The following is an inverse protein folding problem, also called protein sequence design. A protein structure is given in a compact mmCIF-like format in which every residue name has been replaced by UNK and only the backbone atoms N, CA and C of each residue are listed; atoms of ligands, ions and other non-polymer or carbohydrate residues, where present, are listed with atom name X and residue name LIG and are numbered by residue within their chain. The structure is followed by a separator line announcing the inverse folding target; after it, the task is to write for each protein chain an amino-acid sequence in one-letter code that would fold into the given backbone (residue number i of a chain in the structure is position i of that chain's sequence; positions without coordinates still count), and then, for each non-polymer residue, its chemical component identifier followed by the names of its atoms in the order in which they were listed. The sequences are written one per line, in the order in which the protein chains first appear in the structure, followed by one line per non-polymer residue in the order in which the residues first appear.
data_IF_090868860498
#
_entry.id   IF_090868860498
#
_cell.length_a   1.000
_cell.length_b   1.000
_cell.length_c   1.000
_cell.angle_alpha   90.00
_cell.angle_beta   90.00
_cell.angle_gamma   90.00
#
_symmetry.space_group_name_H-M   'P 1'
#
loop_
_entity.id
_entity.type
_entity.pdbx_description
1 polymer ?
#
# COMPACT_ATOMS: atom_id res chain seq x y z
N UNK A 1 -27.16 5.76 11.59
CA UNK A 1 -28.13 4.65 11.27
C UNK A 1 -27.06 3.28 10.93
N UNK A 2 -27.42 2.20 11.18
CA UNK A 2 -26.21 1.32 10.79
C UNK A 2 -27.21 0.93 9.77
N UNK A 3 -25.83 0.61 8.51
CA UNK A 3 -26.33 -0.08 7.44
C UNK A 3 -26.02 -1.61 7.17
N UNK A 4 -25.72 -2.22 7.97
CA UNK A 4 -25.95 -3.56 8.34
C UNK A 4 -25.53 -4.23 9.35
N UNK A 5 -26.52 -5.32 9.48
CA UNK A 5 -26.47 -5.99 11.03
C UNK A 5 -25.75 -7.38 10.44
N UNK A 6 -24.79 -7.90 11.35
CA UNK A 6 -24.13 -9.40 11.23
C UNK A 6 -24.43 -10.44 12.36
N UNK A 7 -25.05 -11.45 12.26
CA UNK A 7 -26.06 -12.17 13.24
C UNK A 7 -24.44 -13.10 13.19
N UNK A 8 -24.12 -13.60 14.17
CA UNK A 8 -23.19 -14.51 14.97
C UNK A 8 -23.64 -16.16 15.37
N UNK A 9 -23.84 -16.31 14.36
CA UNK A 9 -24.48 -18.35 14.68
C UNK A 9 -23.69 -19.09 14.73
N UNK A 10 -22.36 -18.94 14.63
CA UNK A 10 -21.08 -19.53 15.45
C UNK A 10 -20.64 -19.68 16.54
N UNK A 11 -21.07 -18.62 17.69
CA UNK A 11 -20.27 -18.71 18.59
C UNK A 11 -21.20 -18.87 19.87
N UNK A 12 -22.28 -19.92 19.40
CA UNK A 12 -23.19 -19.37 20.44
C UNK A 12 -24.91 -18.52 20.73
N UNK A 13 -25.89 -18.25 20.69
CA UNK A 13 -27.08 -19.66 21.39
C UNK A 13 -27.72 -19.28 20.39
N UNK A 14 -28.33 -20.42 20.27
CA UNK A 14 -29.50 -20.53 19.35
C UNK A 14 -30.72 -19.97 20.06
N UNK A 15 -30.70 -19.18 20.58
CA UNK A 15 -32.27 -18.33 20.99
C UNK A 15 -31.94 -16.99 19.92
N UNK A 16 -31.37 -16.34 19.22
CA UNK A 16 -31.46 -15.86 18.15
C UNK A 16 -31.82 -16.23 16.94
N UNK A 17 -31.69 -17.48 17.00
CA UNK A 17 -32.59 -18.59 15.83
C UNK A 17 -33.47 -18.66 15.57
N UNK A 18 -34.31 -18.49 16.95
CA UNK A 18 -35.15 -19.01 17.42
C UNK A 18 -36.28 -18.22 17.43
N UNK A 19 -35.56 -16.21 17.48
CA UNK A 19 -36.69 -15.44 17.58
C UNK A 19 -36.07 -14.30 16.77
N UNK A 20 -36.71 -14.07 15.40
CA UNK A 20 -35.94 -12.79 15.11
C UNK A 20 -36.70 -11.91 15.11
N UNK A 21 -37.87 -11.38 15.85
CA UNK A 21 -38.33 -10.64 16.54
C UNK A 21 -37.55 -9.73 17.75
N UNK A 22 -36.74 -10.33 18.28
CA UNK A 22 -35.80 -9.88 19.37
C UNK A 22 -34.82 -8.80 18.59
N UNK A 23 -34.67 -8.93 17.16
CA UNK A 23 -34.05 -7.56 16.54
C UNK A 23 -34.72 -6.80 15.90
N UNK A 24 -35.74 -6.63 15.51
CA UNK A 24 -36.61 -5.20 15.52
C UNK A 24 -36.19 -3.93 16.27
N UNK A 25 -35.94 -4.02 16.99
CA UNK A 25 -35.24 -2.78 17.76
C UNK A 25 -33.85 -2.29 17.31
N UNK A 26 -33.26 -3.38 16.95
CA UNK A 26 -31.70 -2.89 16.40
C UNK A 26 -31.87 -2.63 15.03
N UNK A 27 -32.61 -2.96 14.20
CA UNK A 27 -32.73 -2.82 12.79
C UNK A 27 -33.64 -1.37 12.15
N UNK A 28 -32.81 -0.48 11.50
CA UNK A 28 -33.62 0.20 10.41
C UNK A 28 -34.69 -0.41 9.43
N UNK A 29 -35.69 0.05 8.93
CA UNK A 29 -36.62 -1.03 7.56
C UNK A 29 -35.66 -1.01 6.67
N UNK A 30 -34.41 -0.64 6.54
CA UNK A 30 -33.58 -0.24 5.26
C UNK A 30 -31.93 -1.15 5.41
N UNK A 31 -31.84 -1.59 6.83
CA UNK A 31 -30.65 -2.55 7.22
C UNK A 31 -30.82 -3.35 6.30
N UNK A 32 -29.14 -3.96 5.68
CA UNK A 32 -28.98 -5.03 5.10
C UNK A 32 -28.43 -6.17 6.66
N UNK A 33 -29.35 -7.96 6.29
CA UNK A 33 -28.61 -8.44 7.42
C UNK A 33 -28.10 -9.67 7.22
N UNK A 34 -26.81 -9.86 7.23
CA UNK A 34 -25.98 -11.21 7.18
C UNK A 34 -25.72 -12.31 8.43
N UNK A 35 -25.91 -13.71 8.05
CA UNK A 35 -26.13 -13.97 9.33
C UNK A 35 -24.80 -15.12 8.53
N UNK A 36 -23.71 -15.36 9.65
CA UNK A 36 -22.85 -15.99 9.74
C UNK A 36 -22.56 -17.36 10.22
N UNK A 37 -22.58 -18.63 9.34
CA UNK A 37 -23.29 -19.91 9.95
C UNK A 37 -21.13 -20.73 9.73
N UNK A 38 -21.46 -22.14 10.38
CA UNK A 38 -20.42 -22.52 10.36
C UNK A 38 -20.29 -23.94 9.35
N UNK A 39 -21.54 -24.04 9.20
CA UNK A 39 -21.73 -25.51 8.05
C UNK A 39 -23.26 -24.92 7.12
N UNK A 40 -23.55 -25.58 5.80
CA UNK A 40 -24.63 -25.75 5.43
C UNK A 40 -25.37 -26.28 5.72
N UNK A 41 -27.01 -25.49 5.98
CA UNK A 41 -27.71 -25.57 6.40
C UNK A 41 -28.89 -25.62 5.13
N UNK A 42 -30.35 -26.21 5.18
CA UNK A 42 -31.50 -25.12 4.15
C UNK A 42 -31.61 -24.14 4.25
N UNK A 43 -31.70 -24.06 2.92
CA UNK A 43 -32.70 -22.51 2.63
C UNK A 43 -33.29 -22.54 2.84
N UNK A 44 -34.60 -23.22 2.98
CA UNK A 44 -36.28 -23.50 3.77
C UNK A 44 -36.53 -22.87 5.13
N UNK A 45 -35.54 -22.76 5.99
CA UNK A 45 -36.33 -22.02 7.25
C UNK A 45 -35.12 -21.14 7.27
N UNK A 46 -34.33 -20.26 6.87
CA UNK A 46 -34.22 -18.21 6.99
C UNK A 46 -35.22 -17.78 6.37
N UNK A 47 -36.14 -17.82 4.85
CA UNK A 47 -36.75 -17.26 4.75
C UNK A 47 -38.11 -17.37 5.26
N UNK A 48 -38.54 -17.82 6.11
CA UNK A 48 -40.33 -18.30 6.83
C UNK A 48 -39.54 -17.09 8.54
N UNK A 49 -38.61 -17.57 8.78
CA UNK A 49 -38.36 -16.40 10.02
C UNK A 49 -37.71 -15.01 9.74
N UNK A 50 -37.29 -14.47 8.43
CA UNK A 50 -36.76 -12.95 8.03
C UNK A 50 -37.32 -12.51 6.92
N UNK A 51 -38.63 -12.60 6.34
CA UNK A 51 -38.88 -12.24 5.65
C UNK A 51 -39.46 -10.65 5.76
N UNK A 52 -39.35 -9.86 6.62
CA UNK A 52 -39.40 -8.39 7.03
C UNK A 52 -38.32 -7.68 6.76
N UNK A 53 -37.33 -8.03 5.81
CA UNK A 53 -35.95 -7.38 5.59
C UNK A 53 -36.21 -7.26 4.32
N UNK A 54 -35.12 -6.47 3.93
CA UNK A 54 -34.84 -5.83 2.45
C UNK A 54 -34.14 -7.42 1.52
N UNK A 55 -33.50 -7.61 2.57
CA UNK A 55 -32.33 -8.23 1.81
C UNK A 55 -32.07 -9.22 2.96
N UNK A 56 -31.83 -10.52 3.26
CA UNK A 56 -30.91 -10.79 4.00
C UNK A 56 -29.70 -12.32 3.01
N UNK A 57 -28.73 -12.40 3.44
CA UNK A 57 -27.50 -12.72 3.00
C UNK A 57 -26.94 -14.13 4.21
N UNK A 58 -26.67 -15.12 3.59
CA UNK A 58 -26.45 -16.21 4.32
C UNK A 58 -24.89 -16.26 4.19
N UNK A 59 -23.81 -16.74 4.74
CA UNK A 59 -22.35 -16.62 4.83
C UNK A 59 -21.99 -18.37 5.20
N UNK A 60 -21.84 -19.41 4.30
CA UNK A 60 -22.19 -20.11 4.59
C UNK A 60 -21.29 -21.34 3.93
N UNK A 61 -19.63 -20.26 3.99
CA UNK A 61 -18.42 -20.56 2.99
C UNK A 61 -17.48 -21.77 4.20
N UNK A 62 -16.18 -22.48 3.35
CA UNK A 62 -15.65 -23.51 4.34
C UNK A 62 -14.96 -22.89 5.06
N UNK A 63 -14.46 -21.21 5.37
CA UNK A 63 -13.76 -20.57 6.61
C UNK A 63 -14.60 -19.45 7.18
N UNK A 64 -14.42 -19.15 8.23
CA UNK A 64 -14.74 -17.66 8.88
C UNK A 64 -14.07 -16.39 8.39
N UNK A 65 -13.29 -16.48 7.87
CA UNK A 65 -11.85 -15.96 7.14
C UNK A 65 -12.70 -15.77 5.50
N UNK A 66 -13.35 -16.64 5.18
CA UNK A 66 -13.68 -16.32 3.92
C UNK A 66 -15.02 -15.55 4.17
N UNK A 67 -16.04 -16.20 4.90
CA UNK A 67 -17.19 -15.27 5.37
C UNK A 67 -17.00 -13.70 5.41
N UNK A 68 -16.21 -13.17 6.17
CA UNK A 68 -16.14 -12.39 6.53
C UNK A 68 -15.64 -11.16 5.38
N UNK A 69 -14.92 -12.08 4.68
CA UNK A 69 -13.82 -11.11 3.58
C UNK A 69 -15.10 -11.29 2.32
N UNK A 70 -16.42 -12.20 2.05
CA UNK A 70 -17.33 -11.87 1.25
C UNK A 70 -18.31 -10.70 1.89
N UNK A 71 -18.56 -10.80 3.31
CA UNK A 71 -19.19 -9.82 3.65
C UNK A 71 -18.51 -8.20 3.85
N UNK A 72 -17.22 -8.40 3.87
CA UNK A 72 -16.56 -7.06 3.59
C UNK A 72 -16.85 -6.85 1.88
N UNK A 73 -16.84 -7.30 0.86
CA UNK A 73 -16.76 -7.33 -0.34
C UNK A 73 -18.22 -6.77 -0.92
N UNK A 74 -19.34 -7.08 0.02
CA UNK A 74 -20.63 -7.02 0.16
C UNK A 74 -21.06 -5.32 0.53
N UNK A 75 -20.44 -4.97 1.68
CA UNK A 75 -20.23 -3.98 2.26
C UNK A 75 -19.97 -2.68 1.39
N UNK A 76 -19.05 -3.41 0.55
CA UNK A 76 -17.98 -1.98 -0.02
C UNK A 76 -18.96 -2.36 -1.72
N UNK A 77 -19.52 -2.49 -2.07
CA UNK A 77 -20.33 -2.68 -3.23
C UNK A 77 -21.28 -1.91 -2.81
N UNK A 78 -21.68 -2.05 -1.99
CA UNK A 78 -22.85 -0.97 -1.18
C UNK A 78 -22.97 0.10 -0.41
N UNK A 79 -21.25 0.70 -0.35
CA UNK A 79 -20.58 1.79 -0.15
C UNK A 79 -21.21 1.84 1.55
N UNK A 80 -21.71 0.50 2.34
CA UNK A 80 -21.76 0.49 4.11
C UNK A 80 -20.40 0.72 4.74
N UNK A 81 -20.07 1.34 5.65
CA UNK A 81 -18.73 1.24 6.52
C UNK A 81 -19.46 1.08 8.04
N UNK A 82 -20.61 1.23 8.38
CA UNK A 82 -21.26 1.26 9.67
C UNK A 82 -22.01 -0.15 10.15
N UNK A 83 -21.50 -1.24 11.25
CA UNK A 83 -21.90 -2.66 11.09
C UNK A 83 -22.51 -2.49 12.62
N UNK A 84 -23.68 -3.34 13.05
CA UNK A 84 -24.00 -3.72 13.96
C UNK A 84 -23.32 -5.46 14.26
N UNK A 85 -23.17 -5.53 15.39
CA UNK A 85 -22.93 -6.92 15.02
C UNK A 85 -23.47 -7.57 16.41
N UNK A 86 -24.38 -9.27 16.15
CA UNK A 86 -25.21 -9.29 17.17
C UNK A 86 -24.47 -10.64 17.75
N UNK A 87 -23.57 -11.16 19.00
CA UNK A 87 -22.54 -12.64 18.98
C UNK A 87 -22.86 -12.26 20.77
N UNK A 88 -22.01 -13.69 21.02
CA UNK A 88 -21.75 -13.98 22.63
C UNK A 88 -20.43 -13.18 22.81
N UNK A 89 -20.62 -13.15 24.21
CA UNK A 89 -19.28 -12.41 24.61
C UNK A 89 -17.68 -12.84 23.69
N UNK A 90 -17.83 -14.76 23.70
CA UNK A 90 -16.75 -15.24 23.61
C UNK A 90 -16.50 -15.10 21.87
N UNK A 91 -17.77 -15.00 21.30
CA UNK A 91 -17.79 -15.04 19.81
C UNK A 91 -17.12 -13.28 19.29
N UNK A 92 -17.47 -12.01 20.08
CA UNK A 92 -16.76 -10.81 20.26
C UNK A 92 -15.10 -10.76 20.14
N UNK A 93 -14.90 -11.86 20.99
CA UNK A 93 -12.83 -11.59 20.94
C UNK A 93 -12.35 -12.14 19.97
N UNK A 94 -13.35 -13.47 19.64
CA UNK A 94 -12.61 -13.75 17.78
C UNK A 94 -13.09 -13.19 16.83
N UNK A 95 -14.36 -12.19 16.85
CA UNK A 95 -14.66 -11.32 15.28
C UNK A 95 -14.05 -10.35 15.99
N UNK A 96 -13.57 -9.43 16.60
CA UNK A 96 -12.75 -8.49 17.35
C UNK A 96 -10.94 -8.91 16.44
N UNK A 97 -10.59 -9.60 16.52
CA UNK A 97 -9.83 -10.19 15.69
C UNK A 97 -9.59 -10.57 14.66
N UNK A 98 -10.95 -11.19 13.59
CA UNK A 98 -11.08 -11.00 12.11
C UNK A 98 -10.94 -9.91 11.88
N UNK A 99 -11.81 -8.87 12.33
CA UNK A 99 -12.48 -7.35 12.16
C UNK A 99 -10.93 -6.79 12.09
N UNK A 100 -9.75 -6.54 13.08
CA UNK A 100 -8.14 -6.16 13.16
C UNK A 100 -7.57 -6.86 11.57
N UNK A 101 -7.76 -7.93 11.20
CA UNK A 101 -7.32 -8.20 10.28
C UNK A 101 -7.95 -7.97 9.08
N UNK A 102 -8.88 -8.06 8.72
CA UNK A 102 -10.25 -8.04 7.63
C UNK A 102 -10.51 -6.70 7.31
N UNK A 103 -10.32 -5.42 7.86
CA UNK A 103 -10.99 -4.67 7.51
C UNK A 103 -9.98 -3.34 8.19
N UNK A 104 -10.73 -2.55 7.81
CA UNK A 104 -9.50 -0.98 8.68
C UNK A 104 -10.65 0.12 8.95
N UNK A 105 -9.99 1.06 10.12
CA UNK A 105 -10.82 2.14 10.66
C UNK A 105 -11.70 2.95 9.63
N UNK A 106 -12.03 2.86 8.32
CA UNK A 106 -13.01 2.90 7.71
C UNK A 106 -14.75 2.38 7.85
N UNK A 107 -14.47 1.45 8.34
CA UNK A 107 -15.18 0.53 9.01
C UNK A 107 -15.91 0.41 10.43
N UNK A 108 -16.99 0.93 10.62
CA UNK A 108 -17.39 0.86 12.80
C UNK A 108 -17.83 -0.24 13.06
N UNK A 109 -17.82 -1.02 13.93
CA UNK A 109 -18.59 -2.09 14.83
C UNK A 109 -18.74 -2.21 15.91
N UNK A 110 -20.25 -1.97 16.32
CA UNK A 110 -20.78 -1.95 17.19
C UNK A 110 -21.04 -3.26 17.63
N UNK A 111 -20.98 -3.95 18.65
CA UNK A 111 -21.42 -4.99 19.21
C UNK A 111 -22.02 -5.12 20.31
N UNK A 112 -23.14 -5.85 20.20
CA UNK A 112 -24.47 -6.01 20.99
C UNK A 112 -24.09 -7.60 21.34
N UNK A 113 -24.28 -8.16 22.58
CA UNK A 113 -24.12 -9.16 23.15
C UNK A 113 -25.83 -10.09 23.73
N UNK A 114 -25.54 -11.28 23.03
CA UNK A 114 -26.69 -12.15 23.56
C UNK A 114 -26.55 -11.82 24.86
N UNK A 115 -27.88 -11.87 25.82
CA UNK A 115 -27.68 -11.83 26.97
C UNK A 115 -27.68 -13.55 27.92
N UNK A 116 -27.13 -13.70 28.41
CA UNK A 116 -27.15 -14.89 28.99
C UNK A 116 -28.35 -15.06 29.91
N UNK A 117 -29.17 -15.47 29.57
CA UNK A 117 -30.43 -16.21 30.45
C UNK A 117 -29.77 -16.93 31.33
N UNK A 118 -29.71 -15.92 32.48
CA UNK A 118 -29.53 -16.48 33.83
C UNK A 118 -30.56 -17.80 34.23
N UNK A 119 -29.43 -19.16 33.78
CA UNK A 119 -30.72 -20.10 34.23
C UNK A 119 -30.94 -20.56 35.54
N UNK A 120 -32.08 -19.56 35.52
CA UNK A 120 -32.69 -19.70 37.03
C UNK A 120 -32.51 -21.45 37.25
N UNK A 121 -31.82 -22.25 37.94
CA UNK A 121 -31.94 -22.89 39.82
C UNK A 121 -31.09 -22.40 40.49
N UNK A 122 -32.02 -21.61 41.98
CA UNK A 122 -31.94 -21.04 43.08
C UNK A 122 -31.84 -22.62 43.68
N UNK A 123 -30.44 -23.07 44.48
CA UNK A 123 -30.47 -23.77 45.26
C UNK A 123 -28.93 -23.64 46.05
N UNK A 124 -29.13 -22.81 47.07
CA UNK A 124 -27.80 -22.33 47.37
C UNK A 124 -26.67 -23.43 48.34
N UNK A 125 -25.68 -22.68 48.34
CA UNK A 125 -25.02 -23.17 49.57
C UNK A 125 -23.42 -22.09 49.50
N UNK A 126 -23.31 -21.32 50.54
CA UNK A 126 -22.50 -20.10 51.29
C UNK A 126 -20.73 -20.58 50.93
N UNK A 127 -20.01 -20.77 50.56
CA UNK A 127 -18.34 -20.77 50.61
C UNK A 127 -17.58 -20.85 49.55
N UNK A 128 -17.12 -19.67 48.70
CA UNK A 128 -15.73 -19.52 47.85
C UNK A 128 -15.09 -18.23 48.28
N UNK A 129 -13.71 -18.34 49.04
CA UNK A 129 -13.51 -16.99 49.30
C UNK A 129 -12.98 -15.99 48.24
N UNK A 130 -12.59 -14.90 48.31
CA UNK A 130 -12.52 -13.50 47.30
C UNK A 130 -10.38 -14.33 47.54
N UNK A 131 -10.42 -14.86 46.24
CA UNK A 131 -9.08 -14.74 46.39
C UNK A 131 -8.66 -13.62 44.96
N UNK A 132 -8.62 -12.07 45.49
CA UNK A 132 -8.03 -11.07 44.73
C UNK A 132 -6.29 -11.84 44.72
N UNK A 133 -5.69 -12.58 43.54
CA UNK A 133 -4.35 -12.06 43.23
C UNK A 133 -4.42 -11.93 41.93
N UNK A 134 -3.49 -10.40 41.50
CA UNK A 134 -2.87 -9.67 40.89
C UNK A 134 -1.47 -10.45 40.13
N UNK A 135 -1.85 -11.02 39.28
CA UNK A 135 -0.03 -11.82 38.92
C UNK A 135 -0.33 -11.83 37.31
N UNK A 136 0.62 -11.23 36.63
CA UNK A 136 0.95 -11.27 34.74
C UNK A 136 1.36 -12.74 34.65
N UNK A 137 -0.12 -13.21 34.44
CA UNK A 137 -0.13 -14.26 33.42
C UNK A 137 -0.76 -13.85 32.24
N UNK A 138 0.11 -13.52 31.13
CA UNK A 138 -0.43 -13.52 29.78
C UNK A 138 -1.25 -14.94 29.22
N UNK A 139 -2.57 -14.27 29.24
CA UNK A 139 -3.85 -15.33 28.77
C UNK A 139 -3.37 -16.19 27.43
N UNK A 140 -2.62 -17.19 27.79
CA UNK A 140 -2.08 -18.18 27.11
C UNK A 140 -3.35 -18.96 25.99
N UNK A 141 -4.71 -18.61 26.40
CA UNK A 141 -5.68 -19.07 25.76
C UNK A 141 -6.37 -18.35 24.49
N UNK A 142 -6.28 -16.62 24.87
CA UNK A 142 -6.77 -15.84 24.06
C UNK A 142 -5.51 -15.64 23.07
N UNK A 143 -4.08 -16.10 23.60
CA UNK A 143 -3.35 -15.71 22.43
C UNK A 143 -3.47 -17.24 21.45
N UNK A 144 -3.58 -18.52 22.05
CA UNK A 144 -3.69 -19.40 20.81
C UNK A 144 -5.13 -19.35 20.16
N UNK A 145 -6.02 -18.45 20.60
CA UNK A 145 -7.37 -18.17 19.80
C UNK A 145 -6.84 -16.85 18.52
N UNK A 146 -6.14 -16.10 18.69
CA UNK A 146 -5.85 -14.66 17.98
C UNK A 146 -4.69 -16.11 16.98
N UNK A 147 -3.78 -17.15 17.17
CA UNK A 147 -3.14 -17.68 16.44
C UNK A 147 -3.70 -18.02 15.20
N UNK A 148 -4.55 -19.04 15.95
CA UNK A 148 -6.13 -19.43 14.89
C UNK A 148 -6.95 -18.64 13.91
N UNK A 149 -6.79 -17.47 14.39
CA UNK A 149 -7.72 -16.36 13.51
C UNK A 149 -6.61 -16.15 12.34
N UNK A 150 -5.65 -16.14 12.89
CA UNK A 150 -4.01 -15.41 12.00
C UNK A 150 -3.93 -16.49 10.92
N UNK A 151 -3.88 -17.72 11.35
CA UNK A 151 -3.93 -18.96 10.64
C UNK A 151 -4.80 -18.94 9.63
N UNK A 152 -6.37 -18.45 9.79
CA UNK A 152 -7.35 -18.99 8.73
C UNK A 152 -7.21 -17.75 8.14
N UNK A 153 -7.02 -16.44 8.30
CA UNK A 153 -7.03 -15.39 7.52
C UNK A 153 -5.88 -15.73 6.29
N UNK A 154 -4.74 -16.11 6.97
CA UNK A 154 -3.42 -16.06 6.49
C UNK A 154 -3.64 -17.22 4.72
N UNK A 155 -4.14 -18.56 5.36
CA UNK A 155 -4.31 -19.63 4.75
C UNK A 155 -5.49 -19.22 3.51
N UNK A 156 -6.48 -18.58 3.79
CA UNK A 156 -7.36 -18.25 2.88
C UNK A 156 -6.98 -17.06 2.06
N UNK A 157 -6.23 -15.92 2.31
CA UNK A 157 -5.64 -15.09 1.61
C UNK A 157 -4.39 -15.56 0.58
N UNK A 158 -4.12 -16.68 1.00
CA UNK A 158 -3.03 -17.38 0.03
C UNK A 158 -3.72 -17.97 -0.94
N UNK A 159 -4.83 -18.37 -0.88
CA UNK A 159 -5.72 -19.42 -1.76
C UNK A 159 -6.32 -18.19 -3.01
N UNK A 160 -6.64 -16.92 -2.83
CA UNK A 160 -7.42 -16.29 -3.31
C UNK A 160 -6.42 -16.23 -4.69
N UNK A 161 -7.10 -15.80 -5.94
CA UNK A 161 -6.17 -15.95 -7.45
C UNK A 161 -5.49 -14.66 -7.32
N UNK A 162 -4.41 -14.46 -8.33
CA UNK A 162 -3.73 -13.31 -8.31
C UNK A 162 -4.60 -12.47 -9.74
N UNK A 163 -5.08 -11.14 -9.24
CA UNK A 163 -5.33 -10.27 -10.34
C UNK A 163 -4.62 -9.53 -10.71
N UNK A 164 -5.30 -9.42 -12.39
CA UNK A 164 -4.08 -8.12 -13.15
C UNK A 164 -2.87 -8.93 -13.18
N UNK A 165 -2.78 -10.06 -13.99
CA UNK A 165 -1.25 -10.88 -14.74
C UNK A 165 -0.53 -11.48 -13.37
N UNK A 166 0.17 -11.87 -13.47
CA UNK A 166 1.40 -12.27 -12.58
C UNK A 166 2.10 -10.88 -12.11
N UNK A 167 2.60 -11.33 -10.92
CA UNK A 167 3.93 -9.89 -10.22
C UNK A 167 4.89 -10.35 -11.06
N UNK A 168 5.51 -8.35 -11.15
CA UNK A 168 6.37 -8.78 -11.81
C UNK A 168 7.59 -7.13 -11.41
N UNK A 169 8.89 -8.00 -11.65
CA UNK A 169 9.66 -6.79 -10.83
C UNK A 169 10.69 -5.94 -12.34
N UNK A 170 10.73 -4.44 -12.13
CA UNK A 170 11.68 -4.50 -13.60
C UNK A 170 12.88 -4.43 -12.77
N UNK A 171 14.10 -4.44 -13.51
CA UNK A 171 15.64 -4.48 -12.52
C UNK A 171 16.59 -3.63 -13.88
N UNK A 172 17.51 -3.06 -13.26
CA UNK A 172 18.61 -2.66 -14.21
C UNK A 172 19.63 -3.26 -14.04
N UNK A 173 20.05 -3.44 -14.98
CA UNK A 173 21.50 -3.43 -15.28
C UNK A 173 22.98 -2.68 -14.89
N UNK A 174 22.53 -1.68 -14.02
CA UNK A 174 23.60 -0.63 -13.38
C UNK A 174 23.71 -0.92 -12.27
N UNK A 175 22.94 -1.96 -11.92
CA UNK A 175 23.31 -2.74 -10.33
C UNK A 175 23.55 -4.08 -10.02
N UNK A 176 24.48 -4.14 -9.43
CA UNK A 176 25.53 -5.76 -9.55
C UNK A 176 24.52 -6.63 -8.94
N UNK A 177 24.60 -8.36 -9.82
CA UNK A 177 23.51 -9.35 -9.19
C UNK A 177 23.90 -9.26 -7.54
N UNK A 178 25.34 -8.92 -6.96
CA UNK A 178 25.30 -9.21 -5.72
C UNK A 178 24.50 -8.39 -4.70
N UNK A 179 24.01 -7.21 -5.16
CA UNK A 179 22.33 -7.13 -4.57
C UNK A 179 20.96 -7.41 -5.49
N UNK A 180 19.86 -7.87 -4.60
CA UNK A 180 18.54 -7.72 -5.24
C UNK A 180 17.44 -6.54 -4.92
N UNK A 181 17.50 -6.26 -6.30
CA UNK A 181 16.64 -5.27 -6.65
C UNK A 181 15.60 -5.31 -7.07
N UNK A 182 14.58 -4.44 -7.24
CA UNK A 182 13.63 -3.62 -8.37
C UNK A 182 12.50 -3.31 -7.80
N UNK A 183 11.67 -2.80 -9.38
CA UNK A 183 10.40 -2.47 -9.50
C UNK A 183 9.32 -3.17 -9.82
N UNK A 184 8.36 -2.76 -8.55
CA UNK A 184 7.36 -4.07 -9.12
C UNK A 184 5.80 -3.30 -9.69
N UNK A 185 5.34 -3.80 -10.18
CA UNK A 185 4.84 -3.52 -11.52
C UNK A 185 3.40 -3.62 -10.39
N UNK A 186 1.84 -2.86 -10.70
CA UNK A 186 0.54 -3.20 -9.81
C UNK A 186 -0.39 -4.69 -10.12
N UNK A 187 0.43 -5.38 -10.87
CA UNK A 187 0.15 -6.62 -11.27
C UNK A 187 0.06 -8.25 -10.76
N UNK A 188 -1.06 -8.99 -10.18
CA UNK A 188 -0.04 -10.47 -9.75
C UNK A 188 -0.62 -10.58 -8.06
N UNK A 189 -1.16 -9.16 -7.38
CA UNK A 189 -1.62 -9.05 -6.12
C UNK A 189 -3.63 -9.82 -5.56
N UNK A 190 -3.89 -9.44 -4.51
CA UNK A 190 -5.45 -9.98 -4.47
C UNK A 190 -6.15 -8.68 -4.19
N UNK A 191 -5.73 -7.42 -4.03
CA UNK A 191 -6.27 -6.20 -3.77
C UNK A 191 -7.52 -6.01 -4.98
N UNK A 192 -9.04 -6.18 -4.52
CA UNK A 192 -10.15 -6.09 -5.57
C UNK A 192 -10.21 -4.58 -5.50
N UNK A 193 -10.08 -3.49 -4.54
CA UNK A 193 -10.53 -2.14 -4.52
C UNK A 193 -9.79 -1.37 -5.84
N UNK A 194 -10.65 -1.00 -6.81
CA UNK A 194 -10.30 -0.78 -7.91
C UNK A 194 -9.24 -0.14 -8.27
N UNK A 195 -8.69 1.38 -6.91
CA UNK A 195 -7.97 2.32 -7.28
C UNK A 195 -6.88 1.85 -6.45
N UNK A 196 -6.81 0.09 -5.82
CA UNK A 196 -5.89 -0.34 -5.12
C UNK A 196 -5.29 -1.73 -5.68
N UNK A 197 -6.29 -2.13 -6.71
CA UNK A 197 -6.11 -3.64 -7.75
C UNK A 197 -4.97 -3.58 -8.63
N UNK A 198 -3.78 -4.30 -8.29
CA UNK A 198 -3.69 -5.68 -7.68
C UNK A 198 -2.86 -6.03 -6.79
N UNK A 199 -2.29 -5.10 -7.13
CA UNK A 199 -0.65 -5.48 -5.78
C UNK A 199 -0.35 -4.06 -5.06
N UNK A 200 -1.13 -3.82 -4.31
CA UNK A 200 -1.23 -2.83 -3.18
C UNK A 200 -0.30 -3.52 -1.85
N UNK A 201 1.09 -2.62 -1.75
CA UNK A 201 1.96 -2.97 -0.66
C UNK A 201 1.89 -2.29 0.42
N UNK A 202 1.06 -1.31 1.08
CA UNK A 202 0.32 -0.79 1.74
C UNK A 202 -0.74 -0.27 2.36
N UNK A 203 -1.16 -0.70 3.40
CA UNK A 203 -2.14 -0.25 4.39
C UNK A 203 -2.38 0.86 4.82
N UNK A 204 -3.23 1.93 5.02
CA UNK A 204 -3.78 3.02 5.89
C UNK A 204 -5.60 2.99 6.31
N UNK A 205 -5.65 3.52 7.58
CA UNK A 205 -6.63 3.88 8.07
C UNK A 205 -7.77 4.35 7.44
N UNK A 206 -7.26 5.05 6.52
CA UNK A 206 -7.93 5.53 5.49
C UNK A 206 -8.87 5.40 4.10
N UNK A 207 -7.96 3.82 4.01
CA UNK A 207 -8.14 2.94 2.98
C UNK A 207 -8.90 1.76 3.06
N UNK A 208 -9.94 1.41 2.44
CA UNK A 208 -10.91 0.60 2.82
C UNK A 208 -9.64 -1.62 2.09
N UNK A 209 -8.23 -1.29 2.16
CA UNK A 209 -7.51 -2.38 1.70
C UNK A 209 -7.09 -2.89 3.01
N UNK A 210 -7.09 -4.35 3.33
CA UNK A 210 -6.65 -4.61 4.82
C UNK A 210 -5.56 -4.89 4.78
N UNK A 211 -4.70 -5.06 6.15
CA UNK A 211 -3.17 -5.27 6.36
C UNK A 211 -3.38 -6.77 6.50
N UNK A 212 -4.24 -8.24 5.94
CA UNK A 212 -3.72 -9.58 5.95
C UNK A 212 -3.92 -9.15 4.52
N UNK A 213 -5.13 -8.53 3.10
CA UNK A 213 -4.45 -8.19 1.74
C UNK A 213 -3.10 -7.69 1.46
N UNK A 214 -2.90 -6.75 2.22
CA UNK A 214 -1.54 -5.94 2.03
C UNK A 214 -0.52 -6.82 2.33
N UNK A 215 0.11 -7.76 3.47
CA UNK A 215 0.77 -8.77 3.85
C UNK A 215 0.29 -9.79 2.80
N UNK A 216 0.21 -9.89 2.11
CA UNK A 216 -0.24 -10.94 1.11
C UNK A 216 0.68 -10.84 0.05
N UNK A 217 0.23 -9.58 -0.21
CA UNK A 217 0.68 -9.01 -1.78
C UNK A 217 2.30 -8.75 -1.78
N UNK A 218 2.56 -8.58 0.09
CA UNK A 218 4.18 -8.32 -0.06
C UNK A 218 4.82 -9.92 0.11
N UNK A 219 4.12 -10.85 0.61
CA UNK A 219 4.54 -12.46 0.33
C UNK A 219 4.72 -12.64 -1.15
N UNK A 220 3.52 -12.08 -2.06
CA UNK A 220 3.44 -12.35 -3.42
C UNK A 220 5.28 -11.58 -4.15
N UNK A 221 5.32 -10.64 -3.59
CA UNK A 221 5.98 -9.78 -4.25
C UNK A 221 8.08 -10.47 -3.88
N UNK A 222 7.67 -10.61 -2.51
CA UNK A 222 9.02 -11.34 -1.97
C UNK A 222 9.30 -12.03 -2.51
N UNK A 223 8.26 -13.83 -3.14
CA UNK A 223 8.77 -14.75 -3.70
C UNK A 223 9.30 -14.51 -5.10
N UNK A 224 8.64 -13.48 -5.47
CA UNK A 224 9.10 -13.37 -7.39
C UNK A 224 10.37 -12.32 -7.08
N UNK A 225 10.70 -11.71 -6.14
CA UNK A 225 11.58 -10.97 -6.28
C UNK A 225 12.84 -11.72 -5.40
N UNK A 226 12.77 -12.54 -4.57
CA UNK A 226 13.63 -13.32 -4.38
C UNK A 226 14.08 -12.67 -2.67
N UNK A 227 13.58 -12.38 -1.77
CA UNK A 227 13.64 -11.99 -0.22
C UNK A 227 12.75 -12.27 0.41
N UNK A 228 12.62 -12.42 2.12
CA UNK A 228 11.79 -12.82 2.59
C UNK A 228 10.64 -11.14 3.16
N UNK A 229 9.66 -11.75 2.86
CA UNK A 229 8.73 -10.08 3.30
C UNK A 229 9.05 -9.55 4.45
N UNK A 230 9.19 -10.46 5.85
CA UNK A 230 9.43 -10.17 7.10
C UNK A 230 10.85 -9.06 7.20
N UNK A 231 11.93 -9.28 5.96
CA UNK A 231 13.22 -8.20 6.35
C UNK A 231 12.61 -6.99 5.52
N UNK A 232 11.12 -6.45 5.20
CA UNK A 232 10.78 -5.83 4.17
C UNK A 232 10.55 -4.21 4.92
N UNK A 233 11.21 -3.88 4.83
CA UNK A 233 11.75 -2.32 5.96
C UNK A 233 11.17 -1.00 4.66
N UNK A 234 9.58 -0.41 5.43
CA UNK A 234 9.17 0.94 4.50
C UNK A 234 9.74 2.26 5.84
N UNK A 235 9.38 3.27 4.70
CA UNK A 235 9.99 4.47 5.65
C UNK A 235 9.00 5.56 5.86
N UNK A 236 8.95 6.00 6.90
CA UNK A 236 7.88 7.13 7.41
C UNK A 236 7.88 8.12 6.79
N UNK A 237 7.45 8.16 5.32
CA UNK A 237 7.51 9.27 4.72
C UNK A 237 6.60 10.51 5.11
N UNK A 238 7.51 12.07 4.97
CA UNK A 238 6.65 13.16 5.30
C UNK A 238 7.00 14.13 3.83
N UNK A 239 7.67 13.71 3.06
CA UNK A 239 7.75 14.35 1.67
C UNK A 239 8.95 15.28 1.85
N UNK A 240 10.08 14.65 2.89
CA UNK A 240 10.86 15.88 3.32
C UNK A 240 12.19 15.17 2.37
N UNK A 241 13.25 15.69 3.37
CA UNK A 241 14.66 15.18 2.64
C UNK A 241 15.23 14.07 3.93
N UNK A 242 14.67 14.02 5.26
CA UNK A 242 15.67 13.16 6.27
C UNK A 242 15.74 11.76 6.05
N UNK A 243 16.84 11.37 5.73
CA UNK A 243 17.62 9.52 5.96
C UNK A 243 17.92 9.13 6.87
N UNK A 244 16.95 8.06 7.31
CA UNK A 244 17.49 7.46 8.47
C UNK A 244 18.65 5.72 8.09
N UNK A 245 19.63 6.21 8.60
CA UNK A 245 20.66 4.96 8.71
C UNK A 245 20.00 3.62 9.93
N UNK A 246 20.06 2.57 9.83
CA UNK A 246 19.80 1.13 10.17
C UNK A 246 20.56 0.91 11.74
N UNK A 247 19.69 1.11 11.98
CA UNK A 247 20.93 0.81 13.60
C UNK A 247 20.74 2.14 14.35
N UNK A 248 20.73 3.06 13.91
CA UNK A 248 21.05 4.52 14.63
C UNK A 248 19.13 4.69 15.11
N UNK A 249 18.79 5.57 16.06
CA UNK A 249 17.79 5.49 16.56
C UNK A 249 16.81 6.18 15.10
N UNK A 250 15.54 5.38 15.59
CA UNK A 250 14.47 5.72 14.15
C UNK A 250 14.04 7.06 14.15
N UNK A 251 14.06 8.19 13.67
CA UNK A 251 13.06 9.34 13.74
C UNK A 251 11.53 9.01 13.23
N UNK A 252 10.88 10.05 13.82
CA UNK A 252 9.35 10.26 13.67
C UNK A 252 8.70 9.85 12.10
N UNK A 253 9.94 10.53 11.18
CA UNK A 253 9.36 10.48 9.70
C UNK A 253 10.81 10.61 9.15
N UNK A 254 10.73 9.68 7.81
CA UNK A 254 11.88 9.91 7.08
C UNK A 254 11.41 9.44 5.56
N UNK A 255 12.12 9.65 4.68
CA UNK A 255 11.66 9.45 3.10
C UNK A 255 13.03 8.30 2.57
N UNK A 256 14.05 8.80 3.22
CA UNK A 256 15.32 7.47 2.59
C UNK A 256 15.87 6.33 3.82
N UNK A 257 16.15 5.87 3.63
CA UNK A 257 16.97 4.87 4.05
C UNK A 257 18.68 4.15 4.32
N UNK A 258 19.35 4.08 4.53
CA UNK A 258 20.58 3.47 4.25
C UNK A 258 21.07 2.50 5.46
N UNK A 259 21.84 1.61 4.88
CA UNK A 259 22.55 0.65 5.42
C UNK A 259 23.67 -0.77 4.63
N UNK A 260 24.70 -0.78 5.26
CA UNK A 260 25.38 -1.92 4.97
C UNK A 260 25.32 -3.15 5.46
N UNK A 261 24.01 -3.60 6.51
CA UNK A 261 23.60 -5.00 6.82
C UNK A 261 23.28 -5.41 5.66
N UNK A 262 23.33 -6.91 5.89
CA UNK A 262 23.03 -7.94 4.73
C UNK A 262 21.62 -8.66 5.37
N UNK A 263 20.69 -8.91 4.46
CA UNK A 263 19.20 -9.81 4.99
C UNK A 263 18.24 -8.57 5.32
N UNK A 264 18.47 -7.48 4.96
CA UNK A 264 17.65 -6.18 5.16
C UNK A 264 17.33 -6.09 3.72
N UNK A 265 15.97 -5.76 3.71
CA UNK A 265 15.54 -4.78 2.36
C UNK A 265 14.91 -3.70 2.77
N UNK A 266 15.23 -2.55 2.39
CA UNK A 266 14.88 -1.04 1.89
C UNK A 266 13.54 -1.12 0.65
N UNK A 267 12.71 -0.27 1.23
CA UNK A 267 11.72 0.36 0.24
C UNK A 267 11.66 1.92 0.06
N UNK A 268 11.03 2.21 -1.07
CA UNK A 268 11.31 3.54 -1.13
C UNK A 268 9.65 3.69 -2.14
N UNK A 269 8.74 4.00 -1.34
CA UNK A 269 7.34 3.81 -2.09
C UNK A 269 6.76 4.81 -3.02
N UNK A 270 6.11 4.68 -3.77
CA UNK A 270 5.80 5.99 -5.02
C UNK A 270 4.71 5.42 -6.01
N UNK A 271 3.82 6.03 -5.98
CA UNK A 271 3.47 6.20 -7.20
C UNK A 271 3.06 7.83 -7.84
N UNK A 272 3.59 7.57 -8.79
CA UNK A 272 3.64 8.88 -9.42
C UNK A 272 5.03 9.84 -8.43
N UNK A 273 5.76 9.47 -7.05
CA UNK A 273 6.76 10.66 -6.40
C UNK A 273 7.93 9.15 -6.88
N UNK A 274 9.04 9.79 -6.98
CA UNK A 274 10.78 9.19 -7.80
C UNK A 274 10.94 7.96 -6.35
N UNK A 275 10.91 6.64 -6.79
CA UNK A 275 11.90 5.80 -6.18
C UNK A 275 13.21 5.83 -6.50
N UNK A 276 14.45 6.00 -5.73
CA UNK A 276 15.79 6.17 -5.85
C UNK A 276 16.26 5.21 -5.23
N UNK A 277 16.68 4.09 -6.09
CA UNK A 277 17.80 2.90 -5.38
C UNK A 277 19.30 3.28 -5.53
N UNK A 278 20.12 2.96 -4.41
CA UNK A 278 21.25 3.23 -4.43
C UNK A 278 22.36 2.46 -3.78
N UNK A 279 22.98 1.72 -4.35
CA UNK A 279 24.33 0.93 -4.07
C UNK A 279 25.65 1.40 -4.26
N UNK A 280 26.68 1.09 -3.14
CA UNK A 280 28.08 0.98 -3.77
C UNK A 280 28.46 -0.28 -3.44
N UNK A 281 28.83 -0.84 -4.96
CA UNK A 281 29.40 -2.49 -4.50
C UNK A 281 30.68 -2.73 -4.45
N UNK A 282 31.81 -1.44 -3.74
CA UNK A 282 32.70 -2.19 -3.01
C UNK A 282 32.47 -1.79 -1.43
N UNK A 283 32.43 -0.84 -0.96
CA UNK A 283 31.27 -0.42 0.41
C UNK A 283 30.50 -1.66 0.64
N UNK A 284 29.54 -2.15 -0.21
CA UNK A 284 28.46 -3.17 0.05
C UNK A 284 27.35 -2.66 0.82
N UNK A 285 27.29 -1.04 0.41
CA UNK A 285 25.77 -0.72 1.06
C UNK A 285 24.93 -0.46 -0.08
N UNK A 286 23.30 -0.15 0.89
CA UNK A 286 22.33 0.26 0.11
C UNK A 286 21.88 1.32 1.10
N UNK A 287 21.05 1.99 -0.56
CA UNK A 287 20.30 2.81 0.04
C UNK A 287 18.60 3.08 -1.05
N UNK A 288 17.47 3.48 -0.26
CA UNK A 288 16.26 3.58 -0.48
C UNK A 288 15.65 4.97 -0.67
N UNK A 289 15.38 5.48 -1.62
CA UNK A 289 15.05 6.98 -1.17
C UNK A 289 13.33 7.36 -1.70
N UNK A 290 12.25 7.57 -1.06
CA UNK A 290 11.32 8.41 -1.71
C UNK A 290 11.78 9.78 -1.94
N UNK A 291 10.99 10.09 -2.93
CA UNK A 291 11.34 11.60 -3.42
C UNK A 291 10.44 11.74 -4.29
N UNK A 292 9.56 13.07 -3.65
CA UNK A 292 8.24 13.82 -4.67
C UNK A 292 8.60 14.99 -4.94
N UNK A 293 8.09 15.80 -5.53
CA UNK A 293 8.08 17.40 -5.72
C UNK A 293 9.17 18.19 -4.74
N UNK A 294 8.45 17.97 -3.52
CA UNK A 294 9.38 18.26 -2.26
C UNK A 294 10.31 18.40 -2.15
N UNK A 295 10.21 16.85 -1.31
CA UNK A 295 11.94 16.17 -1.47
C UNK A 295 12.79 16.32 -2.32
N UNK A 296 12.20 16.60 -3.61
CA UNK A 296 13.15 17.06 -5.08
C UNK A 296 13.99 18.48 -4.70
N UNK A 297 13.40 19.08 -4.41
CA UNK A 297 13.53 20.80 -3.87
C UNK A 297 14.72 20.74 -2.74
N UNK A 298 14.15 19.90 -1.42
CA UNK A 298 14.56 19.67 -0.22
C UNK A 298 16.22 19.09 -0.15
N UNK A 299 16.96 18.58 -1.78
CA UNK A 299 17.41 17.75 -2.29
C UNK A 299 17.51 16.10 -1.26
N UNK A 300 16.49 15.61 -0.98
CA UNK A 300 16.38 14.17 -0.69
C UNK A 300 17.49 13.15 -1.49
N UNK A 301 17.88 13.32 -2.50
CA UNK A 301 18.78 12.41 -3.42
C UNK A 301 20.35 12.97 -2.98
N UNK A 302 20.26 13.93 -2.51
CA UNK A 302 22.04 14.48 -2.52
C UNK A 302 22.02 14.29 -0.78
N UNK A 303 21.26 14.26 0.02
CA UNK A 303 21.01 13.71 1.67
C UNK A 303 21.33 12.40 1.40
N UNK A 304 20.59 11.58 0.44
CA UNK A 304 20.92 10.28 0.71
C UNK A 304 22.48 9.68 0.89
N UNK A 305 23.29 10.50 -0.91
CA UNK A 305 24.23 10.21 -0.89
C UNK A 305 25.28 10.80 0.30
N UNK A 306 25.23 12.22 0.71
CA UNK A 306 26.07 13.01 1.74
C UNK A 306 26.05 11.30 3.28
N UNK A 307 24.63 10.88 3.15
CA UNK A 307 24.63 10.03 4.35
C UNK A 307 25.56 8.68 3.69
N UNK A 308 25.44 8.27 3.05
CA UNK A 308 26.38 7.17 2.88
C UNK A 308 27.37 7.30 2.58
N UNK A 309 28.08 8.23 2.46
CA UNK A 309 29.55 9.10 2.11
C UNK A 309 30.08 9.04 3.97
N UNK A 310 29.37 9.64 4.83
CA UNK A 310 29.75 9.71 5.67
C UNK A 310 29.49 8.80 6.97
N UNK A 311 28.15 8.10 6.69
CA UNK A 311 28.21 6.61 7.41
C UNK A 311 29.02 5.28 6.89
N UNK A 312 29.30 4.91 5.77
CA UNK A 312 29.74 4.02 5.09
C UNK A 312 30.99 4.66 4.14
N UNK A 313 31.46 5.58 4.52
CA UNK A 313 32.41 5.88 3.53
C UNK A 313 32.77 5.57 1.83
N UNK A 314 31.64 5.57 1.87
CA UNK A 314 31.36 5.61 0.04
C UNK A 314 31.82 6.59 -0.58
N UNK A 315 32.14 6.35 -1.56
CA UNK A 315 32.53 7.77 -2.76
C UNK A 315 31.08 8.09 -3.35
N UNK A 316 30.92 9.14 -3.47
CA UNK A 316 29.76 9.42 -4.62
C UNK A 316 30.02 8.89 -6.04
N UNK A 317 31.03 9.36 -6.47
CA UNK A 317 31.58 8.55 -7.80
C UNK A 317 31.42 7.21 -7.95
N UNK A 318 31.19 6.47 -7.07
CA UNK A 318 31.36 4.49 -7.29
C UNK A 318 30.18 4.49 -6.56
N UNK A 319 28.84 5.37 -6.29
CA UNK A 319 27.67 4.82 -6.18
C UNK A 319 27.00 4.95 -7.81
N UNK A 320 26.18 3.67 -7.43
CA UNK A 320 24.97 3.25 -8.64
C UNK A 320 23.84 3.77 -8.19
N UNK A 321 22.88 4.35 -8.73
CA UNK A 321 21.52 5.19 -8.68
C UNK A 321 20.37 4.52 -10.08
N UNK A 322 19.76 4.46 -8.94
CA UNK A 322 18.44 3.95 -10.14
C UNK A 322 17.42 4.88 -9.99
N UNK A 323 16.75 5.38 -11.21
CA UNK A 323 16.01 6.02 -10.84
C UNK A 323 14.12 5.11 -11.73
N UNK A 324 13.33 4.71 -10.43
CA UNK A 324 12.30 3.44 -10.65
C UNK A 324 11.07 4.86 -11.65
N UNK A 325 10.06 3.62 -11.40
CA UNK A 325 8.95 4.40 -12.24
C UNK A 325 8.17 5.62 -11.37
N UNK A 326 7.87 6.70 -12.06
CA UNK A 326 7.14 7.67 -11.29
C UNK A 326 6.81 8.66 -12.48
N UNK A 327 5.94 9.88 -11.98
CA UNK A 327 5.40 10.41 -13.06
C UNK A 327 6.04 11.26 -14.01
N UNK A 328 5.78 11.36 -15.74
CA UNK A 328 6.84 12.16 -16.16
C UNK A 328 6.65 13.89 -16.24
N UNK A 329 6.84 13.95 -17.23
CA UNK A 329 7.04 15.47 -17.46
C UNK A 329 5.90 15.34 -18.40
N UNK A 330 5.61 14.93 -19.08
CA UNK A 330 4.00 14.53 -20.58
C UNK A 330 3.06 14.33 -19.27
N UNK A 331 2.96 14.31 -17.98
CA UNK A 331 1.66 14.22 -17.04
C UNK A 331 2.05 15.26 -16.25
N UNK A 332 3.10 15.49 -15.33
CA UNK A 332 3.19 15.79 -13.91
C UNK A 332 3.11 18.16 -14.25
N UNK A 333 2.27 18.36 -13.33
CA UNK A 333 2.09 19.59 -13.63
C UNK A 333 2.12 20.59 -12.42
N UNK A 334 2.64 21.57 -11.61
CA UNK A 334 2.40 21.89 -10.53
C UNK A 334 1.86 23.61 -10.87
N UNK A 335 1.01 24.35 -9.96
CA UNK A 335 0.93 25.86 -9.94
C UNK A 335 2.30 26.37 -10.16
N UNK A 336 2.42 27.55 -11.17
CA UNK A 336 3.18 27.97 -11.86
C UNK A 336 4.64 28.83 -10.75
N UNK A 337 4.08 29.25 -9.95
CA UNK A 337 5.06 29.57 -8.54
C UNK A 337 6.18 28.33 -8.21
N UNK A 338 5.41 27.37 -7.79
CA UNK A 338 6.01 26.34 -7.22
C UNK A 338 7.07 26.04 -8.78
N UNK A 339 6.15 25.67 -9.57
CA UNK A 339 7.30 25.32 -10.58
C UNK A 339 8.44 26.03 -10.64
N UNK A 340 8.52 26.99 -11.09
CA UNK A 340 9.30 27.97 -11.21
C UNK A 340 11.02 27.91 -10.41
N UNK A 341 10.56 27.04 -8.65
CA UNK A 341 11.63 26.44 -8.17
C UNK A 341 12.54 25.62 -8.82
N UNK A 342 12.45 24.91 -9.64
CA UNK A 342 12.84 24.10 -10.36
C UNK A 342 13.99 24.25 -11.74
N UNK A 343 13.21 25.48 -12.20
CA UNK A 343 14.17 26.38 -13.14
C UNK A 343 16.16 26.67 -12.62
N UNK A 344 15.87 26.91 -11.32
CA UNK A 344 17.36 26.79 -10.35
C UNK A 344 18.00 25.90 -10.24
N UNK A 345 17.68 24.58 -10.59
CA UNK A 345 18.21 23.45 -10.84
C UNK A 345 18.42 23.55 -11.92
N UNK A 346 18.03 23.42 -12.93
CA UNK A 346 18.10 23.11 -14.73
C UNK A 346 16.99 23.99 -15.48
N UNK A 347 16.98 24.74 -16.18
CA UNK A 347 16.30 25.21 -17.27
C UNK A 347 15.23 24.26 -17.35
N UNK A 348 15.56 23.48 -18.24
CA UNK A 348 14.28 22.51 -18.83
C UNK A 348 14.35 21.37 -17.83
N UNK A 349 14.34 21.44 -16.77
CA UNK A 349 13.48 20.56 -15.95
C UNK A 349 12.15 21.79 -15.33
N UNK A 350 11.87 22.82 -16.19
CA UNK A 350 10.57 23.25 -16.69
C UNK A 350 10.19 24.03 -18.15
N UNK A 351 9.77 22.61 -19.02
CA UNK A 351 10.16 23.19 -20.21
C UNK A 351 8.88 24.44 -20.68
N UNK A 352 8.26 24.26 -20.13
CA UNK A 352 6.74 25.53 -20.27
C UNK A 352 6.64 26.55 -19.27
N UNK A 353 7.64 27.29 -18.65
CA UNK A 353 7.45 28.12 -17.51
C UNK A 353 6.18 29.45 -17.82
N UNK A 354 5.99 29.87 -18.52
CA UNK A 354 5.14 30.53 -19.00
C UNK A 354 3.47 30.11 -18.44
N UNK A 355 3.47 28.79 -18.74
CA UNK A 355 2.06 28.65 -18.64
C UNK A 355 1.57 28.44 -16.80
N UNK A 356 0.57 28.90 -16.99
CA UNK A 356 -0.12 28.78 -15.54
C UNK A 356 -0.05 27.39 -14.84
N UNK A 357 0.42 26.39 -15.14
CA UNK A 357 0.61 24.92 -14.62
C UNK A 357 1.70 24.46 -15.60
N UNK A 358 2.91 25.30 -15.26
CA UNK A 358 4.04 24.33 -16.32
C UNK A 358 4.36 22.45 -15.83
N UNK A 359 4.57 21.71 -16.87
CA UNK A 359 5.15 20.69 -16.63
C UNK A 359 6.14 20.39 -15.92
N UNK A 360 6.65 19.47 -15.02
CA UNK A 360 7.84 19.28 -14.01
C UNK A 360 8.99 18.06 -14.74
N UNK A 361 9.79 18.21 -14.77
CA UNK A 361 10.76 16.74 -15.37
C UNK A 361 11.54 17.04 -13.93
N UNK A 362 10.51 16.26 -12.82
CA UNK A 362 11.60 15.03 -11.76
C UNK A 362 12.64 14.80 -12.06
N UNK A 363 12.76 13.72 -12.96
CA UNK A 363 13.58 13.23 -13.06
C UNK A 363 14.42 13.55 -13.54
N UNK A 364 14.85 14.85 -14.52
CA UNK A 364 15.86 16.00 -14.91
C UNK A 364 16.61 16.37 -13.68
N UNK A 365 15.22 17.31 -12.66
CA UNK A 365 15.66 17.66 -11.45
C UNK A 365 16.99 16.83 -10.77
N UNK A 366 16.11 15.58 -10.22
CA UNK A 366 17.08 14.61 -9.83
C UNK A 366 18.33 14.21 -10.28
N UNK A 367 18.46 14.12 -11.40
CA UNK A 367 19.44 13.75 -12.20
C UNK A 367 20.38 14.49 -12.11
N UNK A 368 20.83 16.10 -12.42
CA UNK A 368 20.82 17.38 -12.18
C UNK A 368 21.72 16.95 -10.91
N UNK A 369 21.14 16.97 -9.49
CA UNK A 369 21.12 17.22 -8.01
C UNK A 369 21.99 16.24 -7.65
N UNK A 370 22.21 14.84 -8.29
CA UNK A 370 22.90 13.83 -7.98
C UNK A 370 24.02 14.03 -8.64
N UNK A 371 24.28 14.56 -9.93
CA UNK A 371 25.80 15.01 -10.64
C UNK A 371 25.96 15.60 -9.73
N UNK A 372 25.65 17.21 -9.20
CA UNK A 372 26.20 18.03 -8.58
C UNK A 372 26.17 17.29 -7.43
N UNK A 373 26.37 16.36 -6.70
CA UNK A 373 26.42 15.65 -5.50
C UNK A 373 27.64 14.64 -5.75
N UNK A 374 28.28 14.39 -7.31
CA UNK A 374 29.28 13.55 -7.16
C UNK A 374 29.27 12.46 -8.11
N UNK A 375 27.62 12.11 -8.28
CA UNK A 375 27.62 10.87 -9.19
C UNK A 375 27.75 10.86 -10.35
N UNK A 376 28.53 9.88 -10.76
CA UNK A 376 28.63 9.91 -11.96
C UNK A 376 28.05 9.99 -13.41
N UNK A 377 27.71 10.80 -14.50
CA UNK A 377 26.61 10.49 -15.16
C UNK A 377 26.51 9.24 -15.49
N UNK A 378 27.15 8.28 -15.98
CA UNK A 378 26.71 7.05 -16.17
C UNK A 378 26.66 6.21 -14.99
N UNK A 379 26.87 6.63 -14.42
CA UNK A 379 26.31 5.91 -12.70
C UNK A 379 24.54 6.12 -12.40
N UNK A 380 24.07 6.84 -13.21
CA UNK A 380 22.42 7.19 -13.52
C UNK A 380 21.90 6.38 -14.26
N UNK A 381 20.85 5.30 -13.69
CA UNK A 381 19.72 4.76 -14.97
C UNK A 381 18.64 5.46 -14.83
N UNK A 382 18.02 6.34 -15.55
CA UNK A 382 16.85 6.83 -16.05
C UNK A 382 16.32 7.04 -16.80
N UNK A 383 15.33 7.89 -17.34
CA UNK A 383 14.83 7.74 -18.72
C UNK A 383 16.06 7.80 -19.72
N UNK A 384 16.68 8.72 -19.92
CA UNK A 384 17.95 9.19 -20.57
C UNK A 384 18.76 7.63 -21.07
N UNK A 385 18.80 6.61 -20.39
CA UNK A 385 19.61 4.77 -20.83
C UNK A 385 18.53 4.51 -21.56
N UNK A 386 19.00 4.45 -22.78
CA UNK A 386 18.04 3.64 -24.13
C UNK A 386 18.32 2.55 -24.14
N UNK A 387 19.30 1.58 -23.56
CA UNK A 387 20.57 0.39 -23.89
C UNK A 387 19.37 -0.19 -22.36
N UNK A 388 18.49 -0.98 -22.42
CA UNK A 388 17.80 -1.54 -21.20
C UNK A 388 16.74 -2.02 -21.36
N UNK A 389 16.56 -2.19 -20.26
CA UNK A 389 15.37 -2.62 -19.64
C UNK A 389 14.46 -1.18 -19.41
N UNK A 390 13.06 -0.57 -19.33
CA UNK A 390 12.64 0.78 -18.88
C UNK A 390 12.75 0.77 -17.63
N UNK A 391 12.81 0.97 -16.65
CA UNK A 391 12.98 1.02 -15.37
C UNK A 391 12.19 2.02 -15.01
N UNK A 392 12.36 2.87 -15.79
CA UNK A 392 11.61 4.59 -15.08
C UNK A 392 10.56 4.98 -16.27
N UNK A 393 9.30 3.90 -16.51
CA UNK A 393 7.91 4.34 -17.09
C UNK A 393 7.74 5.51 -16.54
N UNK A 394 6.29 6.43 -17.10
CA UNK A 394 5.60 7.13 -16.46
C UNK A 394 4.59 6.41 -16.15
N UNK A 395 4.07 6.24 -14.75
CA UNK A 395 3.29 6.19 -14.01
C UNK A 395 1.88 6.42 -14.21
N UNK A 396 1.88 7.60 -14.78
CA UNK A 396 0.64 8.07 -15.27
C UNK A 396 0.23 7.33 -16.77
N UNK A 397 1.01 7.62 -17.66
CA UNK A 397 0.45 7.46 -18.89
C UNK A 397 0.53 5.78 -19.23
N UNK A 398 1.54 4.64 -18.04
CA UNK A 398 1.47 3.39 -17.93
C UNK A 398 0.82 2.86 -17.27
N UNK A 399 -0.27 3.04 -16.29
CA UNK A 399 -0.29 2.39 -15.47
C UNK A 399 -0.80 0.88 -15.19
N UNK A 400 -0.80 -0.15 -16.08
CA UNK A 400 -0.79 -1.21 -16.36
C UNK A 400 0.25 -1.78 -16.76
N UNK A 401 1.78 -1.61 -17.10
CA UNK A 401 2.85 -2.01 -17.70
C UNK A 401 3.42 -3.23 -17.52
N UNK A 402 2.12 -4.09 -17.84
CA UNK A 402 2.95 -5.66 -17.66
C UNK A 402 3.49 -5.65 -19.04
N UNK A 403 4.63 -6.15 -19.58
CA UNK A 403 4.83 -6.50 -20.94
C UNK A 403 3.89 -7.97 -20.64
N UNK A 404 3.44 -7.29 -22.42
CA UNK A 404 2.58 -8.60 -23.05
C UNK A 404 3.65 -9.40 -23.16
N UNK A 405 3.42 -11.00 -22.88
CA UNK A 405 3.82 -11.93 -23.82
C UNK A 405 3.47 -12.04 -24.91
N UNK A 406 4.68 -12.29 -25.95
CA UNK A 406 4.38 -12.12 -27.18
C UNK A 406 3.77 -13.21 -27.90
N UNK A 407 2.00 -13.09 -27.77
CA UNK A 407 1.10 -13.84 -28.49
C UNK A 407 -0.03 -13.01 -28.68
N UNK A 408 -0.36 -11.98 -29.74
CA UNK A 408 -1.45 -11.54 -30.42
C UNK A 408 -1.12 -10.57 -31.42
N UNK A 409 -0.68 -10.52 -32.82
CA UNK A 409 -0.47 -10.40 -33.60
C UNK A 409 -1.95 -9.63 -34.14
N UNK A 410 -3.04 -8.80 -34.43
CA UNK A 410 -3.94 -8.42 -34.84
C UNK A 410 -4.08 -7.65 -35.37
N UNK A 411 -3.03 -6.74 -36.68
CA UNK A 411 -3.61 -5.82 -37.64
C UNK A 411 -4.77 -6.11 -38.39
N UNK A 412 -5.49 -5.10 -38.46
CA UNK A 412 -6.11 -4.30 -39.23
C UNK A 412 -6.15 -2.71 -39.41
N UNK A 413 -5.90 -1.91 -39.72
CA UNK A 413 -6.04 -1.61 -41.21
C UNK A 413 -5.92 0.34 -41.86
N UNK A 414 -4.96 0.68 -42.77
CA UNK A 414 -5.05 1.97 -43.06
C UNK A 414 -6.28 2.72 -43.16
N UNK A 415 -6.55 3.77 -42.66
CA UNK A 415 -6.97 5.28 -43.32
C UNK A 415 -6.35 6.52 -43.23
N UNK A 416 -5.93 7.21 -44.42
CA UNK A 416 -5.27 8.59 -44.53
C UNK A 416 -5.95 9.30 -44.34
N UNK A 417 -5.18 10.76 -43.46
CA UNK A 417 -5.86 12.01 -44.47
C UNK A 417 -5.99 12.95 -43.47
N UNK A 418 -4.15 14.09 -43.51
CA UNK A 418 -4.11 15.59 -44.41
C UNK A 418 -4.55 16.39 -43.16
N UNK A 419 -4.02 17.91 -42.63
CA UNK A 419 -3.17 18.37 -43.61
C UNK A 419 -2.24 19.28 -42.61
N UNK A 420 -1.47 19.75 -43.24
CA UNK A 420 -0.36 20.44 -42.73
C UNK A 420 -0.79 22.37 -42.39
N UNK A 421 -0.44 22.86 -41.35
CA UNK A 421 0.37 24.26 -42.12
C UNK A 421 1.22 24.50 -40.77
N UNK A 422 2.13 25.68 -41.27
CA UNK A 422 3.05 26.05 -40.70
C UNK A 422 3.05 27.93 -40.88
N UNK A 423 3.84 28.01 -39.35
CA UNK A 423 4.76 29.83 -39.67
C UNK A 423 4.29 30.51 -38.58
N UNK A 424 5.62 30.72 -38.01
CA UNK A 424 6.02 32.27 -37.61
C UNK A 424 5.48 32.98 -36.20
N UNK A 425 6.32 33.68 -35.31
CA UNK A 425 7.33 33.90 -35.44
C UNK A 425 7.56 35.43 -34.70
N UNK A 426 8.18 35.37 -33.50
CA UNK A 426 9.19 36.87 -33.01
C UNK A 426 9.26 36.56 -31.55
N UNK A 427 10.62 37.20 -30.72
CA UNK A 427 11.36 38.09 -30.51
C UNK A 427 10.38 38.87 -29.45
N UNK A 428 11.28 38.84 -27.84
CA UNK A 428 12.70 39.21 -27.60
C UNK A 428 12.50 40.87 -26.88
N UNK A 429 12.49 40.64 -25.34
CA UNK A 429 13.12 42.43 -24.69
C UNK A 429 12.86 41.70 -23.34
N UNK A 430 13.79 41.76 -22.38
CA UNK A 430 14.50 41.89 -21.38
C UNK A 430 14.06 42.60 -19.82
N UNK A 431 14.99 42.49 -19.21
CA UNK A 431 15.66 42.55 -17.87
C UNK A 431 14.70 43.46 -17.15
N UNK A 432 14.34 42.94 -15.60
CA UNK A 432 14.28 44.01 -14.78
C UNK A 432 14.64 42.38 -13.12
N UNK A 433 15.76 43.03 -12.38
CA UNK A 433 16.03 43.33 -11.11
C UNK A 433 15.10 43.10 -10.01
N UNK A 434 14.83 42.52 -9.44
CA UNK A 434 14.00 42.80 -8.13
C UNK A 434 14.41 42.15 -6.81
N UNK A 435 14.43 42.63 -6.25
CA UNK A 435 14.48 41.85 -4.78
C UNK A 435 13.12 41.17 -4.14
N UNK A 436 13.88 39.89 -3.51
CA UNK A 436 13.06 38.39 -3.20
C UNK A 436 11.98 39.11 -2.00
N UNK A 437 10.58 38.15 -1.55
CA UNK A 437 10.08 38.32 0.11
C UNK A 437 9.94 37.21 0.24
N UNK A 438 9.66 36.98 1.79
CA UNK A 438 9.77 35.95 2.80
C UNK A 438 8.53 35.23 2.31
N UNK A 439 8.53 33.96 2.23
CA UNK A 439 7.56 33.50 1.66
C UNK A 439 6.43 32.99 3.17
N UNK A 440 4.86 33.76 3.36
CA UNK A 440 4.53 33.26 4.48
C UNK A 440 3.23 31.98 3.91
N UNK A 441 3.17 30.88 4.82
CA UNK A 441 2.62 29.80 4.48
C UNK A 441 1.15 30.29 4.65
N UNK A 442 0.52 29.65 3.64
CA UNK A 442 -0.85 29.26 3.98
C UNK A 442 -1.64 28.67 2.44
N UNK A 443 -2.09 27.63 3.08
CA UNK A 443 -2.59 26.43 2.25
C UNK A 443 -3.32 26.64 1.01
N UNK A 444 -3.32 26.10 0.24
CA UNK A 444 -4.35 25.98 -0.84
C UNK A 444 -3.94 24.58 -1.34
N UNK A 445 -4.38 23.54 -0.99
CA UNK A 445 -4.49 22.03 -1.22
C UNK A 445 -5.87 22.61 -2.12
N UNK A 446 -5.63 22.29 -3.47
CA UNK A 446 -7.10 21.89 -4.41
C UNK A 446 -6.99 20.41 -4.80
N UNK A 447 -7.71 19.77 -4.63
CA UNK A 447 -8.40 18.12 -5.12
C UNK A 447 -7.45 17.27 -6.29
N UNK A 448 -6.19 16.80 -6.09
CA UNK A 448 -5.75 15.92 -7.20
C UNK A 448 -6.38 14.88 -7.32
N UNK A 449 -6.89 14.69 -9.01
CA UNK A 449 -7.50 13.12 -9.07
C UNK A 449 -7.58 11.95 -8.54
N UNK A 450 -8.15 11.48 -7.42
CA UNK A 450 -7.97 10.37 -6.71
C UNK A 450 -8.10 8.87 -7.23
N UNK A 451 -7.85 9.07 -8.84
CA UNK A 451 -8.33 8.02 -9.54
C UNK A 451 -7.46 6.45 -9.32
N UNK A 452 -6.18 6.56 -9.72
CA UNK A 452 -5.31 5.63 -9.02
C UNK A 452 -4.57 6.05 -8.06
N UNK A 453 -4.49 4.47 -7.29
CA UNK A 453 -3.28 5.17 -5.89
C UNK A 453 -2.80 3.27 -5.50
N UNK A 454 -3.03 2.95 -6.59
CA UNK A 454 -2.16 1.64 -5.90
C UNK A 454 -0.36 1.91 -6.44
N UNK A 455 0.45 1.91 -5.24
CA UNK A 455 2.11 2.24 -5.01
C UNK A 455 2.30 0.81 -5.58
N UNK A 456 3.38 0.85 -6.87
CA UNK A 456 4.15 0.27 -6.74
C UNK A 456 5.79 0.26 -6.41
N UNK A 457 5.93 -0.48 -5.91
CA UNK A 457 6.95 -1.18 -4.57
C UNK A 457 8.56 -1.19 -4.68
N UNK A 458 9.12 -0.79 -4.13
CA UNK A 458 10.46 -1.12 -4.57
C UNK A 458 11.42 -1.49 -3.79
N UNK A 459 12.26 -2.42 -3.96
CA UNK A 459 13.17 -3.35 -3.10
C UNK A 459 14.52 -3.17 -3.20
N UNK A 460 15.74 -2.81 -2.17
CA UNK A 460 16.82 -3.11 -2.64
C UNK A 460 17.89 -4.17 -1.65
N UNK A 461 17.96 -5.11 -1.60
CA UNK A 461 18.33 -6.05 -0.39
C UNK A 461 20.02 -6.07 -0.55
N UNK A 462 20.86 -6.51 0.07
CA UNK A 462 21.93 -7.11 0.22
C UNK A 462 21.79 -8.97 0.20
N UNK A 463 21.73 -9.29 -0.91
CA UNK A 463 22.11 -10.93 -0.59
C UNK A 463 22.70 -11.20 0.35
N UNK A 464 22.32 -12.09 1.40
CA UNK A 464 23.57 -12.50 2.04
C UNK A 464 24.23 -13.89 1.52
N UNK A 465 25.59 -13.80 1.93
CA UNK A 465 26.35 -14.87 1.29
C UNK A 465 25.70 -16.23 1.62
N UNK A 466 25.88 -16.85 0.39
CA UNK A 466 24.85 -18.18 0.58
C UNK A 466 23.61 -18.13 -0.11
N UNK A 467 22.84 -18.53 -0.98
CA UNK A 467 21.74 -19.55 -1.49
C UNK A 467 21.39 -20.78 -0.19
N UNK A 468 20.21 -20.47 0.78
CA UNK A 468 19.29 -21.65 1.15
C UNK A 468 18.23 -20.66 1.61
N UNK A 469 17.25 -20.90 0.05
CA UNK A 469 16.04 -20.36 0.56
C UNK A 469 14.98 -21.59 -0.46
N UNK A 470 14.55 -22.89 -0.19
CA UNK A 470 13.98 -23.57 -0.14
C UNK A 470 13.78 -24.42 0.65
N UNK A 471 12.45 -24.30 1.09
CA UNK A 471 11.89 -24.93 1.74
C UNK A 471 11.97 -25.31 3.57
N UNK A 472 11.54 -24.30 4.34
CA UNK A 472 11.02 -24.81 5.64
C UNK A 472 9.51 -24.38 6.19
N UNK A 473 8.21 -24.98 6.00
CA UNK A 473 7.15 -24.44 6.56
C UNK A 473 6.27 -23.97 6.00
#
# INVERSE_FOLDING_TARGET
MWGALLVDCTSGDCSARQRPSLLEPLIGADSHVFLLHAAKRSDDDVDALWGGFKSVHVLDDVSTACNLYRFKQALDARDICAVRVRTSAAGRARLEAYVQLLFTAVYSFDFDLFEEEESGFGGGAPGARACESRAHHTDTRADARADEVRKDVAQFMQQLPALKGQVSVSRSSLIPDIFGHGFSSRGGGISYISTLSSLNLFSSSRRKDPVSVVEENRRRLALEAGFNHKDLLFPKVDHGSTIWVLGQPEPQCYDGMVTDRTGVVLAAPGADCLPLLFCDPEKRAIGATHTGWKGTLLGAAVATVQCMEEQFQCEARALRVVVGPSVGVCCYTLPQDQALAFSRIHPDCVPDPESPQPHINLRLANRVLLQKGGVLPEHIHDNTVSDGAEVTACTSCQPHKEKPSDSEKHTPSEDLSGTSNTIRGAHCGTSNTIRGPQWNQQHHQRKWNQKDQSLPFYVINKAADHCNIICSE
#
